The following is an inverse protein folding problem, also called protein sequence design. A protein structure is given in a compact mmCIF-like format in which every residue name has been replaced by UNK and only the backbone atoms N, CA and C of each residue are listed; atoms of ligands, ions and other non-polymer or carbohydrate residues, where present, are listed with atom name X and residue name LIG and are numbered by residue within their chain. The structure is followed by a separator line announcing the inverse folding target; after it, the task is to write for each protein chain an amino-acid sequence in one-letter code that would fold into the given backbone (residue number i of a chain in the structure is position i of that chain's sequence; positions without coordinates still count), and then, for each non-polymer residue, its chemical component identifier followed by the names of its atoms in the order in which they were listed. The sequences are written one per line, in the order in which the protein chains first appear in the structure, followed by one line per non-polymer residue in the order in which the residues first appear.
data_IF_969023520601
#
_entry.id   IF_969023520601
#
_cell.length_a   1.000
_cell.length_b   1.000
_cell.length_c   1.000
_cell.angle_alpha   90.00
_cell.angle_beta   90.00
_cell.angle_gamma   90.00
#
_symmetry.space_group_name_H-M   'P 1'
#
loop_
_entity.id
_entity.type
_entity.pdbx_description
1 polymer ?
#
# COMPACT_ATOMS: atom_id res chain seq x y z
N UNK A 1 8.73 -32.41 -15.54
CA UNK A 1 9.01 -31.16 -14.73
C UNK A 1 8.41 -30.01 -14.92
N UNK A 2 7.39 -29.91 -14.05
CA UNK A 2 6.65 -28.73 -14.13
C UNK A 2 7.92 -28.17 -12.76
N UNK A 3 7.74 -26.67 -13.46
CA UNK A 3 8.38 -25.84 -12.72
C UNK A 3 7.54 -25.05 -11.71
N UNK A 4 8.09 -24.82 -10.70
CA UNK A 4 7.38 -24.31 -9.71
C UNK A 4 7.63 -22.68 -9.67
N UNK A 5 7.39 -21.77 -10.43
CA UNK A 5 7.85 -20.50 -10.42
C UNK A 5 7.02 -19.96 -8.89
N UNK A 6 8.10 -20.06 -8.40
CA UNK A 6 8.39 -19.54 -6.56
C UNK A 6 8.38 -17.50 -7.32
N UNK A 7 7.71 -17.00 -6.14
CA UNK A 7 7.56 -15.68 -6.38
C UNK A 7 8.21 -15.19 -6.24
N UNK A 8 9.00 -13.40 -6.49
CA UNK A 8 9.99 -12.83 -5.31
C UNK A 8 9.38 -12.18 -4.67
N UNK A 9 10.45 -11.21 -4.08
CA UNK A 9 9.90 -10.45 -3.13
C UNK A 9 9.16 -9.54 -3.54
N UNK A 10 9.74 -8.88 -4.51
CA UNK A 10 9.16 -7.85 -5.38
C UNK A 10 8.24 -8.03 -5.91
N UNK A 11 7.71 -9.51 -6.67
CA UNK A 11 6.74 -9.96 -7.04
C UNK A 11 6.54 -11.58 -6.70
N UNK A 12 4.85 -11.35 -5.93
CA UNK A 12 4.90 -12.51 -5.27
C UNK A 12 3.73 -13.43 -6.60
N UNK A 13 4.06 -14.47 -6.56
CA UNK A 13 3.22 -15.48 -7.10
C UNK A 13 2.60 -16.52 -6.78
N UNK A 14 1.24 -16.79 -6.91
CA UNK A 14 0.28 -17.73 -6.26
C UNK A 14 1.25 -19.31 -6.49
N UNK A 15 1.51 -19.87 -5.84
CA UNK A 15 1.81 -21.10 -5.72
C UNK A 15 1.48 -22.11 -4.96
N UNK A 16 0.28 -23.10 -5.37
CA UNK A 16 -0.48 -23.68 -4.67
C UNK A 16 0.62 -25.35 -4.78
N UNK A 17 1.51 -25.51 -3.79
CA UNK A 17 2.07 -26.96 -3.63
C UNK A 17 1.65 -27.85 -3.42
N UNK A 18 1.95 -28.89 -4.61
CA UNK A 18 0.90 -30.24 -4.98
C UNK A 18 0.89 -31.33 -3.49
N UNK A 19 1.47 -31.11 -2.66
CA UNK A 19 1.53 -31.47 -1.41
C UNK A 19 0.15 -31.58 -0.15
N UNK A 20 -0.34 -30.26 -0.45
CA UNK A 20 -1.16 -29.66 0.42
C UNK A 20 -2.61 -29.71 0.02
N UNK A 21 -3.22 -29.95 0.91
CA UNK A 21 -4.71 -30.22 0.60
C UNK A 21 -5.63 -29.19 -0.40
N UNK A 22 -6.33 -30.19 -1.43
CA UNK A 22 -6.94 -28.94 -2.40
C UNK A 22 -8.32 -28.53 -1.76
N UNK A 23 -8.15 -26.85 -1.91
CA UNK A 23 -9.24 -26.10 -1.34
C UNK A 23 -8.77 -25.03 -0.57
N UNK A 24 -7.16 -24.69 -0.36
CA UNK A 24 -6.26 -23.78 0.26
C UNK A 24 -5.74 -22.81 -0.93
N UNK A 25 -5.77 -21.80 -1.04
CA UNK A 25 -4.70 -21.38 -2.03
C UNK A 25 -3.26 -20.46 -1.26
N UNK A 26 -2.22 -20.83 -1.90
CA UNK A 26 -0.88 -20.42 -0.98
C UNK A 26 -0.40 -19.36 -1.96
N UNK A 27 0.57 -19.13 -1.04
CA UNK A 27 1.52 -17.82 -1.77
C UNK A 27 3.24 -17.58 -1.14
N UNK A 28 3.51 -17.67 -1.55
CA UNK A 28 5.25 -17.43 -1.35
C UNK A 28 5.28 -16.00 -0.75
N UNK A 29 5.19 -15.69 0.95
CA UNK A 29 5.79 -14.23 1.00
C UNK A 29 6.68 -13.56 0.90
N UNK A 30 7.23 -12.19 0.65
CA UNK A 30 8.25 -11.64 0.25
C UNK A 30 9.94 -12.08 1.21
N UNK A 31 9.70 -13.13 2.24
CA UNK A 31 10.50 -13.38 2.99
C UNK A 31 10.74 -14.59 2.95
N UNK A 32 9.72 -15.72 1.81
CA UNK A 32 10.18 -16.76 1.34
C UNK A 32 9.33 -17.95 2.26
N UNK A 33 8.52 -16.98 2.95
CA UNK A 33 7.28 -18.12 4.20
C UNK A 33 6.29 -18.49 3.08
N UNK A 34 6.02 -19.95 2.90
CA UNK A 34 4.61 -20.36 2.35
C UNK A 34 3.30 -20.07 3.16
N UNK A 35 2.76 -19.37 2.56
CA UNK A 35 1.88 -18.59 3.71
C UNK A 35 0.18 -18.99 2.93
N UNK A 36 -0.67 -19.51 3.48
CA UNK A 36 -2.38 -19.69 3.43
C UNK A 36 -2.92 -18.22 3.36
N UNK A 37 -3.26 -18.04 1.87
CA UNK A 37 -4.12 -16.97 1.16
C UNK A 37 -5.54 -16.64 2.29
N UNK A 38 -5.67 -15.17 3.03
CA UNK A 38 -6.84 -15.17 4.01
C UNK A 38 -8.24 -15.60 2.90
N UNK A 39 -9.07 -16.35 3.64
CA UNK A 39 -10.20 -16.78 3.30
C UNK A 39 -10.62 -18.13 2.75
N UNK A 40 -9.38 -18.96 2.43
CA UNK A 40 -9.41 -20.36 2.27
C UNK A 40 -10.12 -20.95 3.50
N UNK A 41 -10.73 -22.47 3.61
CA UNK A 41 -11.76 -23.13 4.59
C UNK A 41 -11.97 -23.40 5.57
N UNK A 42 -10.27 -23.12 5.96
CA UNK A 42 -10.06 -23.69 7.23
C UNK A 42 -11.00 -22.81 8.35
N UNK A 43 -10.96 -21.70 8.57
CA UNK A 43 -11.64 -21.00 9.46
C UNK A 43 -13.24 -21.17 9.50
N UNK A 44 -13.91 -22.00 8.92
CA UNK A 44 -14.96 -22.66 9.07
C UNK A 44 -15.24 -23.91 9.45
N UNK A 45 -13.84 -24.71 9.61
CA UNK A 45 -14.33 -25.61 10.62
C UNK A 45 -13.33 -26.00 11.89
N UNK A 46 -12.23 -24.47 12.03
CA UNK A 46 -11.59 -24.86 13.42
C UNK A 46 -11.24 -23.49 12.95
N UNK A 47 -11.96 -22.50 14.29
CA UNK A 47 -12.02 -21.39 14.40
C UNK A 47 -10.43 -20.74 14.90
N UNK A 48 -10.02 -21.62 15.57
CA UNK A 48 -8.29 -21.45 16.32
C UNK A 48 -7.10 -21.96 15.34
N UNK A 49 -7.73 -21.99 13.96
CA UNK A 49 -6.72 -22.50 13.20
C UNK A 49 -6.28 -21.66 12.83
N UNK A 50 -5.11 -20.90 13.17
CA UNK A 50 -3.93 -19.83 13.29
C UNK A 50 -2.85 -20.17 11.68
N UNK A 51 -3.65 -20.31 10.43
CA UNK A 51 -2.79 -20.16 9.53
C UNK A 51 -2.60 -19.31 8.59
N UNK A 52 -2.77 -18.11 9.62
CA UNK A 52 -2.09 -16.76 8.59
C UNK A 52 -0.82 -16.51 8.92
N UNK A 53 0.20 -15.82 8.11
CA UNK A 53 1.41 -15.71 8.23
C UNK A 53 1.43 -14.53 9.20
N UNK A 54 1.65 -14.33 10.70
CA UNK A 54 1.82 -13.06 11.21
C UNK A 54 2.26 -12.08 10.87
N UNK A 55 3.52 -11.90 9.60
CA UNK A 55 4.27 -11.20 8.80
C UNK A 55 3.15 -10.42 7.85
N UNK A 56 2.21 -10.83 7.41
CA UNK A 56 1.49 -10.44 6.09
C UNK A 56 0.43 -9.32 7.29
N UNK A 57 -0.34 -10.00 8.49
CA UNK A 57 -1.10 -8.94 9.37
C UNK A 57 -0.09 -7.59 9.86
N UNK A 58 1.43 -7.91 10.34
CA UNK A 58 1.62 -7.18 10.62
C UNK A 58 2.54 -5.86 9.03
N UNK A 59 2.66 -6.63 8.01
CA UNK A 59 2.99 -5.69 6.88
C UNK A 59 1.76 -5.02 6.23
N UNK A 60 0.71 -5.44 6.43
CA UNK A 60 -0.69 -4.68 6.47
C UNK A 60 -1.04 -3.26 6.90
N UNK A 61 -0.92 -3.99 8.52
CA UNK A 61 -0.80 -2.95 9.14
C UNK A 61 0.27 -1.65 9.39
N UNK A 62 1.51 -2.11 8.88
CA UNK A 62 2.22 -0.89 8.40
C UNK A 62 2.06 -0.44 7.25
N UNK A 63 1.80 -0.85 6.44
CA UNK A 63 1.26 -0.13 5.06
C UNK A 63 0.20 0.39 4.83
N UNK A 64 -1.42 0.01 5.93
CA UNK A 64 -2.26 1.16 6.06
C UNK A 64 -1.94 2.05 7.01
N UNK A 65 -0.95 2.33 7.94
CA UNK A 65 -0.38 2.96 9.40
C UNK A 65 0.42 4.02 8.39
N UNK A 66 1.52 3.47 7.03
CA UNK A 66 1.87 4.54 6.52
C UNK A 66 0.63 5.38 5.59
N UNK A 67 -0.10 4.80 4.81
CA UNK A 67 -1.25 5.31 4.17
C UNK A 67 -2.28 6.41 4.76
N UNK A 68 -2.29 6.03 6.25
CA UNK A 68 -2.72 7.28 6.75
C UNK A 68 -1.94 8.18 7.37
N UNK A 69 -0.54 8.44 7.30
CA UNK A 69 0.20 9.14 7.35
C UNK A 69 0.42 9.96 6.35
N UNK A 70 0.40 9.21 5.07
CA UNK A 70 0.70 10.12 3.71
C UNK A 70 -0.93 10.98 3.45
N UNK A 71 -2.14 10.58 3.56
CA UNK A 71 -3.50 11.36 3.73
C UNK A 71 -3.26 11.84 4.72
N UNK A 72 -3.16 12.05 6.01
CA UNK A 72 -2.64 13.54 6.80
C UNK A 72 -1.91 14.32 6.16
N UNK A 73 -0.92 13.98 5.78
CA UNK A 73 0.18 15.30 5.18
C UNK A 73 -0.31 15.59 3.87
N UNK A 74 -0.90 15.01 3.13
CA UNK A 74 -1.67 15.26 2.22
C UNK A 74 -2.84 16.25 2.28
N UNK A 75 -3.95 16.36 3.37
CA UNK A 75 -4.68 16.98 4.05
C UNK A 75 -4.00 18.08 4.44
N UNK A 76 -3.10 18.26 5.24
CA UNK A 76 -2.41 19.60 5.84
C UNK A 76 -1.71 20.74 4.65
N UNK A 77 -1.37 19.46 3.27
CA UNK A 77 -0.80 20.23 2.50
C UNK A 77 -1.48 21.41 1.76
N UNK A 78 -2.82 20.31 1.27
CA UNK A 78 -3.75 21.39 0.72
C UNK A 78 -4.58 22.15 1.28
N UNK A 79 -4.81 21.76 2.75
CA UNK A 79 -5.23 23.00 3.57
C UNK A 79 -4.80 24.36 3.12
N UNK A 80 -3.31 24.45 3.10
CA UNK A 80 -2.18 25.59 3.53
C UNK A 80 -2.24 26.05 1.98
N UNK A 81 -1.91 25.24 0.97
CA UNK A 81 -2.46 25.45 -0.38
C UNK A 81 -3.44 26.42 -0.82
N UNK A 82 -4.38 25.80 -0.15
CA UNK A 82 -5.93 26.67 -0.46
C UNK A 82 -6.02 27.85 0.07
N UNK A 83 -5.36 27.85 1.21
CA UNK A 83 -5.61 29.72 1.96
C UNK A 83 -4.59 30.38 1.28
N UNK A 84 -3.12 30.15 0.91
CA UNK A 84 -1.79 31.04 0.37
C UNK A 84 -3.00 31.11 -0.85
N UNK A 85 -3.72 30.20 -1.55
CA UNK A 85 -3.97 30.55 -3.06
C UNK A 85 -4.72 31.33 -3.33
N UNK A 86 -5.79 31.51 -1.84
CA UNK A 86 -6.76 32.43 -1.74
C UNK A 86 -6.25 34.14 -1.75
N UNK A 87 -5.52 33.94 -0.31
CA UNK A 87 -4.42 35.28 -0.28
C UNK A 87 -4.14 36.29 -1.27
N UNK A 88 -3.28 34.98 -2.19
CA UNK A 88 -2.40 35.45 -4.00
C UNK A 88 -3.64 36.02 -4.78
N UNK A 89 -4.89 35.09 -4.31
CA UNK A 89 -5.77 35.53 -5.58
C UNK A 89 -6.58 36.78 -5.33
N UNK A 90 -6.47 37.29 -3.93
CA UNK A 90 -7.71 38.26 -3.89
C UNK A 90 -6.94 39.52 -3.08
N UNK A 91 -5.26 39.09 -3.67
CA UNK A 91 -4.44 40.20 -2.93
C UNK A 91 -4.57 41.43 -4.31
N UNK A 92 -4.21 42.79 -4.34
CA UNK A 92 -4.79 43.57 -5.78
C UNK A 92 -3.27 43.27 -6.73
N UNK A 93 -2.08 42.98 -6.75
CA UNK A 93 -1.28 42.68 -7.12
C UNK A 93 -1.02 40.86 -7.38
N UNK A 94 -2.00 40.05 -7.06
CA UNK A 94 -2.08 38.79 -7.19
C UNK A 94 -1.47 38.17 -8.45
N UNK A 95 -1.49 39.03 -9.49
CA UNK A 95 -1.06 38.94 -10.82
C UNK A 95 0.31 38.82 -10.95
N UNK A 96 1.03 39.57 -10.41
CA UNK A 96 2.48 40.46 -10.45
C UNK A 96 3.05 39.22 -9.55
N UNK A 97 2.68 39.24 -8.36
CA UNK A 97 3.37 37.67 -7.56
C UNK A 97 3.00 36.22 -8.32
N UNK A 98 2.11 36.04 -8.75
CA UNK A 98 2.67 34.85 -9.75
C UNK A 98 3.04 34.61 -11.26
N UNK A 99 3.18 36.54 -11.21
CA UNK A 99 3.90 35.75 -12.91
C UNK A 99 5.58 36.05 -12.39
N UNK A 100 6.07 36.96 -11.35
CA UNK A 100 7.31 36.59 -10.82
C UNK A 100 7.61 35.34 -10.17
N UNK A 101 7.00 34.67 -9.56
CA UNK A 101 7.45 33.37 -9.23
C UNK A 101 7.69 32.37 -10.29
N UNK A 102 6.51 31.96 -10.97
CA UNK A 102 7.00 31.45 -12.63
C UNK A 102 8.50 31.60 -12.55
N UNK A 103 8.36 33.26 -12.82
CA UNK A 103 9.78 33.87 -13.83
C UNK A 103 11.24 32.89 -13.18
N UNK A 104 10.75 32.90 -11.67
CA UNK A 104 12.08 32.51 -10.80
C UNK A 104 12.24 30.64 -10.37
N UNK A 105 11.16 30.01 -10.41
CA UNK A 105 10.92 28.78 -10.81
C UNK A 105 11.21 28.16 -12.15
N UNK A 106 10.82 29.06 -13.17
CA UNK A 106 12.25 28.37 -14.66
C UNK A 106 13.04 28.66 -15.04
N UNK A 107 14.28 29.11 -13.99
CA UNK A 107 15.40 29.33 -14.21
C UNK A 107 15.99 27.97 -13.27
#
# INVERSE_FOLDING_TARGET
MTGTSIGTRDNPVPATPDTLPRGCYWFTDPDEALCLSPGCMARIQDPDAQFLCDTLTARLDRLTGRLRDLEERHEYANVWWQALSSVVRDHPDGQVIITETRARTSR
#
